data_IF_841324023988
#
_entry.id   IF_841324023988
#
_cell.length_a   1.000
_cell.length_b   1.000
_cell.length_c   1.000
_cell.angle_alpha   90.00
_cell.angle_beta   90.00
_cell.angle_gamma   90.00
#
_symmetry.space_group_name_H-M   'P 1'
#
loop_
_entity.id
_entity.type
_entity.pdbx_description
1 polymer ?
#
# COMPACT_ATOMS: atom_id res chain seq x y z
N UNK A 1 -13.98 20.19 -10.10
CA UNK A 1 -13.04 19.25 -9.44
C UNK A 1 -13.78 18.38 -9.36
N UNK A 2 -13.10 16.76 -9.57
CA UNK A 2 -13.58 15.61 -9.91
C UNK A 2 -12.66 14.39 -8.63
N UNK A 3 -13.39 13.42 -8.09
CA UNK A 3 -13.02 13.06 -7.00
C UNK A 3 -12.86 11.42 -7.01
N UNK A 4 -11.47 10.94 -7.07
CA UNK A 4 -11.29 9.69 -7.71
C UNK A 4 -11.10 8.56 -5.96
N UNK A 5 -12.25 7.98 -6.09
CA UNK A 5 -11.99 6.96 -4.73
C UNK A 5 -11.79 5.72 -5.00
N UNK A 6 -10.60 4.81 -4.15
CA UNK A 6 -9.94 3.76 -4.82
C UNK A 6 -9.79 3.03 -3.39
N UNK A 7 -10.33 1.67 -3.76
CA UNK A 7 -10.56 0.79 -2.52
C UNK A 7 -9.56 -0.69 -3.10
N UNK A 8 -8.37 -0.93 -2.89
CA UNK A 8 -7.72 -2.03 -2.93
C UNK A 8 -7.62 -2.89 -1.93
N UNK A 9 -7.52 -4.18 -2.41
CA UNK A 9 -7.15 -5.78 -1.98
C UNK A 9 -8.03 -6.81 -2.84
N UNK A 10 -7.67 -8.45 -2.33
CA UNK A 10 -7.96 -9.34 -2.83
C UNK A 10 -8.80 -9.93 -2.78
N UNK A 11 -9.87 -9.33 -1.69
CA UNK A 11 -11.55 -9.65 -1.52
C UNK A 11 -12.47 -8.39 -2.14
N UNK A 12 -11.86 -7.12 -2.60
CA UNK A 12 -12.89 -6.49 -2.36
C UNK A 12 -13.66 -6.13 -3.82
N UNK A 13 -15.19 -5.82 -3.36
CA UNK A 13 -16.28 -5.89 -4.52
C UNK A 13 -17.07 -4.49 -4.27
N UNK A 14 -18.32 -3.83 -5.07
CA UNK A 14 -18.92 -2.41 -4.87
C UNK A 14 -19.46 -2.64 -3.60
N UNK A 15 -19.76 -3.24 -2.72
CA UNK A 15 -20.15 -3.26 -1.30
C UNK A 15 -18.99 -2.85 -0.16
N UNK A 16 -18.15 -3.02 -0.66
CA UNK A 16 -17.02 -2.66 0.48
C UNK A 16 -16.92 -1.29 -0.06
N UNK A 17 -16.85 -0.81 -1.15
CA UNK A 17 -17.07 0.70 -1.23
C UNK A 17 -17.98 1.46 -0.68
N UNK A 18 -19.54 0.75 -1.22
CA UNK A 18 -20.56 1.47 -0.35
C UNK A 18 -21.00 1.39 1.02
N UNK A 19 -20.26 0.35 1.62
CA UNK A 19 -20.06 0.45 3.12
C UNK A 19 -18.55 1.39 3.70
N UNK A 20 -17.38 1.82 2.97
CA UNK A 20 -16.97 2.73 3.10
C UNK A 20 -17.20 4.17 3.17
N UNK A 21 -18.16 4.54 1.87
CA UNK A 21 -18.37 5.97 1.78
C UNK A 21 -19.67 5.94 2.35
N UNK A 22 -20.26 4.93 3.20
CA UNK A 22 -21.52 5.18 4.50
C UNK A 22 -20.48 5.45 5.69
N UNK A 23 -19.63 4.90 5.98
CA UNK A 23 -18.66 5.90 7.81
C UNK A 23 -18.69 7.13 7.78
N UNK A 24 -19.32 7.12 9.24
CA UNK A 24 -19.42 8.31 10.18
C UNK A 24 -18.09 9.08 9.28
N UNK A 25 -16.58 8.84 9.21
CA UNK A 25 -15.67 9.42 8.95
C UNK A 25 -15.51 9.77 7.83
N UNK A 26 -16.03 8.97 6.76
CA UNK A 26 -15.62 9.24 5.30
C UNK A 26 -16.61 10.10 4.82
N UNK A 27 -17.93 10.34 4.99
CA UNK A 27 -18.97 11.39 5.16
C UNK A 27 -18.73 12.62 5.83
N UNK A 28 -18.03 12.89 6.53
CA UNK A 28 -17.78 14.03 7.20
C UNK A 28 -16.36 14.65 6.22
N UNK A 29 -15.84 13.68 5.55
CA UNK A 29 -14.55 14.60 4.53
C UNK A 29 -15.01 15.12 3.20
N UNK A 30 -16.42 14.21 3.14
CA UNK A 30 -16.97 14.33 1.56
C UNK A 30 -17.56 15.42 0.80
N UNK A 31 -18.23 16.00 0.12
CA UNK A 31 -19.04 17.23 -0.40
C UNK A 31 -20.38 16.72 0.09
N UNK A 32 -20.46 18.35 0.23
CA UNK A 32 -22.08 17.95 1.25
C UNK A 32 -23.37 17.97 0.67
N UNK A 33 -23.25 17.50 -0.48
CA UNK A 33 -23.88 17.29 -1.63
C UNK A 33 -24.16 15.84 -1.96
N UNK A 34 -22.84 14.92 -1.78
CA UNK A 34 -22.27 13.82 -1.79
C UNK A 34 -23.74 12.54 -1.78
N UNK A 35 -24.27 13.10 -0.55
CA UNK A 35 -25.33 12.35 -0.08
C UNK A 35 -26.53 12.32 -1.84
N UNK A 36 -27.22 13.18 -2.20
CA UNK A 36 -27.86 13.64 -3.43
C UNK A 36 -27.13 12.84 -4.76
N UNK A 37 -25.71 12.88 -5.00
CA UNK A 37 -24.90 12.54 -5.81
C UNK A 37 -24.56 10.98 -6.27
N UNK A 38 -25.03 10.54 -4.94
CA UNK A 38 -24.42 9.37 -4.72
C UNK A 38 -24.88 8.00 -5.61
N UNK A 39 -26.09 8.07 -6.26
CA UNK A 39 -26.64 7.21 -7.04
C UNK A 39 -26.12 7.83 -8.93
N UNK A 40 -25.07 8.19 -8.87
CA UNK A 40 -24.38 8.76 -10.08
C UNK A 40 -22.72 8.29 -10.07
N UNK A 41 -22.54 7.47 -8.99
CA UNK A 41 -21.00 6.80 -8.82
C UNK A 41 -21.17 5.59 -9.75
N UNK A 42 -20.26 5.59 -11.18
CA UNK A 42 -19.89 4.36 -11.52
C UNK A 42 -18.49 3.72 -10.58
N UNK A 43 -18.87 2.50 -10.46
CA UNK A 43 -17.88 1.56 -10.03
C UNK A 43 -17.30 0.58 -11.12
N UNK A 44 -15.86 0.64 -11.20
CA UNK A 44 -15.32 0.31 -12.06
C UNK A 44 -14.70 -0.76 -10.93
N UNK A 45 -14.28 -1.95 -11.68
CA UNK A 45 -13.31 -2.94 -11.14
C UNK A 45 -11.71 -3.13 -11.92
N UNK A 46 -10.98 -2.55 -11.27
CA UNK A 46 -9.64 -2.54 -12.18
C UNK A 46 -8.14 -3.77 -11.25
N UNK A 47 -7.19 -3.91 -12.21
CA UNK A 47 -6.52 -4.93 -11.38
C UNK A 47 -5.12 -3.96 -11.72
N UNK A 48 -4.13 -3.76 -10.45
CA UNK A 48 -3.47 -3.24 -11.27
C UNK A 48 -1.84 -3.81 -10.68
N UNK A 49 -0.44 -3.55 -11.60
CA UNK A 49 0.67 -4.04 -10.97
C UNK A 49 1.25 -3.80 -9.75
N UNK A 50 1.68 -4.89 -9.31
CA UNK A 50 2.20 -4.96 -8.03
C UNK A 50 3.92 -4.80 -7.47
N UNK A 51 4.37 -5.10 -8.66
CA UNK A 51 5.86 -5.95 -9.18
C UNK A 51 5.97 -5.08 -10.74
N UNK A 52 7.18 -5.02 -11.31
CA UNK A 52 7.95 -5.32 -12.23
C UNK A 52 7.74 -6.09 -13.28
N UNK A 53 7.52 -5.99 -14.13
CA UNK A 53 7.78 -7.70 -15.01
C UNK A 53 9.20 -8.32 -15.26
N UNK A 54 8.71 -9.71 -14.85
CA UNK A 54 9.99 -10.37 -15.01
C UNK A 54 10.99 -10.09 -16.68
N UNK A 55 10.62 -10.15 -17.33
CA UNK A 55 10.81 -9.70 -18.65
C UNK A 55 10.06 -8.58 -19.41
N UNK A 56 10.57 -7.24 -18.60
CA UNK A 56 10.44 -5.86 -19.47
C UNK A 56 10.61 -5.77 -20.41
N UNK A 57 11.79 -5.73 -20.71
CA UNK A 57 12.49 -6.04 -22.79
C UNK A 57 13.37 -7.04 -23.08
N UNK A 58 13.30 -7.17 -24.47
CA UNK A 58 14.02 -8.15 -25.08
C UNK A 58 14.35 -7.47 -26.69
N UNK A 59 14.94 -8.35 -27.37
CA UNK A 59 15.74 -8.07 -28.88
C UNK A 59 14.21 -7.50 -29.32
N UNK A 60 13.89 -6.73 -30.01
CA UNK A 60 12.73 -5.99 -30.27
C UNK A 60 11.56 -5.57 -29.96
N UNK A 61 11.69 -5.71 -28.60
CA UNK A 61 10.22 -5.54 -27.80
C UNK A 61 10.65 -5.06 -26.41
N UNK A 62 9.93 -3.88 -26.07
CA UNK A 62 9.75 -3.70 -24.75
C UNK A 62 8.40 -3.23 -24.23
N UNK A 63 7.98 -3.31 -23.06
CA UNK A 63 6.99 -3.27 -22.03
C UNK A 63 6.76 -2.43 -21.90
N UNK A 64 5.85 -1.19 -21.30
CA UNK A 64 5.12 0.11 -21.12
C UNK A 64 3.83 0.05 -20.16
N UNK A 65 3.85 1.06 -19.63
CA UNK A 65 2.67 0.98 -18.66
C UNK A 65 2.26 -0.41 -17.65
N UNK A 66 1.37 -0.93 -17.00
CA UNK A 66 1.35 -1.42 -16.22
C UNK A 66 1.70 -2.71 -16.58
N UNK A 67 1.61 -3.03 -17.92
CA UNK A 67 2.63 -4.15 -18.43
C UNK A 67 4.06 -4.14 -17.73
N UNK A 68 4.31 -3.21 -18.04
CA UNK A 68 6.26 -2.85 -17.40
C UNK A 68 5.79 -3.14 -16.01
N UNK A 69 4.67 -2.75 -14.91
CA UNK A 69 4.59 -2.42 -13.78
C UNK A 69 5.79 -1.75 -12.84
N UNK A 70 6.01 -1.11 -13.34
CA UNK A 70 6.91 0.16 -12.75
C UNK A 70 6.42 0.99 -11.96
N UNK A 71 5.76 0.68 -11.08
CA UNK A 71 4.33 0.95 -10.43
C UNK A 71 5.40 1.55 -8.79
N UNK A 72 4.83 2.39 -8.23
CA UNK A 72 5.29 2.75 -6.94
C UNK A 72 3.82 2.52 -6.19
N UNK A 73 3.51 1.50 -5.56
CA UNK A 73 2.83 0.91 -4.85
C UNK A 73 2.20 2.13 -3.63
N UNK A 74 0.93 2.31 -3.84
CA UNK A 74 0.18 3.00 -2.90
C UNK A 74 0.18 4.34 -3.06
N UNK A 75 1.18 5.11 -4.06
CA UNK A 75 1.11 6.30 -4.69
C UNK A 75 0.07 6.51 -5.92
N UNK A 76 -0.74 5.96 -6.49
CA UNK A 76 -1.72 6.16 -7.43
C UNK A 76 -1.17 7.12 -8.70
N UNK A 77 -0.02 6.88 -9.33
CA UNK A 77 0.62 7.65 -10.15
C UNK A 77 0.23 6.94 -11.45
N UNK A 78 -0.17 5.90 -12.06
CA UNK A 78 -0.38 5.25 -12.86
C UNK A 78 -0.43 5.34 -13.93
N UNK A 79 -0.93 6.35 -14.57
CA UNK A 79 -1.30 6.99 -15.60
C UNK A 79 0.29 7.98 -16.19
N UNK A 80 0.61 8.49 -15.43
CA UNK A 80 1.97 9.42 -15.43
C UNK A 80 3.36 8.37 -15.73
N UNK A 81 3.00 6.96 -14.93
CA UNK A 81 4.17 6.08 -14.89
C UNK A 81 4.18 5.62 -16.61
N UNK A 82 2.94 5.11 -16.76
CA UNK A 82 2.87 4.74 -18.27
C UNK A 82 3.10 5.74 -19.50
N UNK A 83 2.63 6.74 -19.18
CA UNK A 83 3.29 7.69 -20.18
C UNK A 83 5.09 7.93 -20.23
N UNK A 84 5.52 8.11 -18.92
CA UNK A 84 7.07 7.98 -19.13
C UNK A 84 7.56 6.92 -19.32
N UNK A 85 6.82 5.49 -19.04
CA UNK A 85 7.57 4.37 -19.61
C UNK A 85 7.22 4.43 -21.23
N UNK A 86 6.76 5.07 -21.88
CA UNK A 86 6.39 4.83 -23.34
C UNK A 86 7.04 5.72 -24.04
N UNK A 87 7.39 7.22 -23.34
CA UNK A 87 8.29 7.81 -24.01
C UNK A 87 9.74 7.49 -23.72
N UNK A 88 9.96 7.05 -22.84
CA UNK A 88 11.61 6.26 -22.77
C UNK A 88 11.65 5.19 -23.35
N UNK A 89 11.10 4.71 -23.77
CA UNK A 89 11.14 3.74 -24.59
C UNK A 89 11.08 3.84 -25.91
N UNK A 90 10.40 4.73 -26.54
CA UNK A 90 10.63 5.84 -27.43
C UNK A 90 11.67 6.32 -27.82
N UNK A 91 12.22 6.97 -27.19
CA UNK A 91 13.79 7.50 -26.68
C UNK A 91 14.57 6.67 -27.08
N UNK A 92 14.62 5.56 -26.17
CA UNK A 92 15.81 4.56 -26.67
C UNK A 92 16.13 3.77 -27.48
N UNK A 93 14.72 3.26 -28.40
CA UNK A 93 14.16 2.87 -29.62
C UNK A 93 15.15 3.95 -30.83
N UNK A 94 14.97 4.97 -30.73
CA UNK A 94 15.34 6.52 -31.56
C UNK A 94 16.63 6.66 -31.11
N UNK A 95 17.23 6.52 -30.44
CA UNK A 95 18.79 7.10 -29.84
C UNK A 95 19.78 5.67 -29.78
N UNK A 96 19.49 4.61 -29.39
CA UNK A 96 20.25 3.69 -28.81
C UNK A 96 19.88 2.38 -29.87
N UNK A 97 19.12 1.88 -30.23
CA UNK A 97 18.37 1.08 -30.58
C UNK A 97 17.08 0.19 -30.12
N UNK A 98 17.02 -0.98 -31.13
CA UNK A 98 16.25 -2.40 -30.42
C UNK A 98 16.28 -3.14 -29.90
N UNK A 99 17.76 -3.34 -29.58
CA UNK A 99 17.94 -4.48 -28.72
C UNK A 99 18.00 -4.45 -27.47
N UNK A 100 18.23 -6.18 -26.83
CA UNK A 100 17.93 -6.09 -25.25
C UNK A 100 18.89 -5.63 -24.47
N UNK A 101 20.24 -5.26 -25.42
CA UNK A 101 21.13 -4.31 -24.53
C UNK A 101 21.09 -3.02 -24.50
N UNK A 102 20.17 -2.12 -25.60
CA UNK A 102 19.68 -0.75 -25.68
C UNK A 102 18.64 -0.68 -24.65
N UNK A 103 18.08 -1.39 -24.59
CA UNK A 103 17.02 -2.26 -23.88
C UNK A 103 17.41 -1.58 -22.34
N UNK A 104 18.69 -2.01 -21.90
CA UNK A 104 19.24 -1.43 -20.26
C UNK A 104 18.37 -0.37 -20.02
N UNK A 105 19.32 0.81 -20.73
CA UNK A 105 19.36 2.29 -20.45
C UNK A 105 17.62 2.69 -20.41
N UNK A 106 16.76 1.78 -21.14
CA UNK A 106 14.83 2.56 -20.96
C UNK A 106 15.10 1.65 -19.35
N UNK A 107 15.50 0.57 -18.31
CA UNK A 107 15.47 0.56 -17.14
C UNK A 107 15.88 1.47 -16.42
N UNK A 108 17.33 1.00 -16.56
CA UNK A 108 18.20 2.62 -15.98
C UNK A 108 17.52 3.58 -15.68
N UNK A 109 16.98 4.27 -16.86
CA UNK A 109 16.33 5.88 -16.43
C UNK A 109 15.11 5.68 -15.49
N UNK A 110 14.80 4.47 -15.03
CA UNK A 110 13.69 4.51 -13.82
C UNK A 110 14.46 3.71 -12.72
N UNK A 111 15.83 4.05 -12.29
CA UNK A 111 16.85 3.75 -11.36
C UNK A 111 16.27 4.15 -9.61
N UNK A 112 15.74 5.79 -9.58
CA UNK A 112 14.81 6.08 -8.86
C UNK A 112 13.58 5.21 -8.32
N UNK A 113 13.21 4.85 -9.08
CA UNK A 113 11.60 4.55 -8.61
C UNK A 113 11.89 2.88 -8.78
N UNK A 114 13.22 2.10 -9.55
CA UNK A 114 13.53 0.74 -9.30
C UNK A 114 14.13 0.59 -7.83
N UNK A 115 14.99 1.53 -7.24
CA UNK A 115 15.39 1.37 -5.98
C UNK A 115 14.95 1.55 -4.82
N UNK A 116 13.58 2.03 -5.18
CA UNK A 116 12.62 2.37 -3.90
C UNK A 116 11.73 1.10 -3.98
N UNK A 117 11.61 0.15 -4.88
CA UNK A 117 10.43 -1.23 -4.72
C UNK A 117 10.77 -1.59 -3.53
N UNK A 118 12.00 -2.31 -3.36
CA UNK A 118 12.26 -2.94 -1.91
C UNK A 118 11.45 -2.35 -0.82
N UNK A 119 11.98 -0.88 -0.62
CA UNK A 119 11.21 -0.15 0.56
C UNK A 119 9.22 -0.13 0.53
N UNK A 120 9.06 0.11 -0.65
CA UNK A 120 7.15 0.14 -1.20
C UNK A 120 6.89 -1.46 -0.59
N UNK A 121 8.21 -2.26 -1.41
CA UNK A 121 7.23 -3.79 -1.04
C UNK A 121 7.20 -3.82 0.68
N UNK A 122 8.70 -3.62 1.63
CA UNK A 122 8.68 -3.88 2.59
C UNK A 122 7.30 -3.73 3.50
N UNK A 123 6.80 -2.00 3.69
CA UNK A 123 6.07 -1.22 3.43
C UNK A 123 4.57 -1.41 3.77
N UNK A 124 4.21 -2.26 2.13
CA UNK A 124 3.07 -2.97 1.89
C UNK A 124 2.93 -4.13 2.74
N UNK A 125 4.31 -4.83 3.17
CA UNK A 125 4.13 -6.16 3.65
C UNK A 125 3.89 -5.69 5.56
N UNK A 126 4.31 -4.49 6.24
CA UNK A 126 4.00 -4.53 7.29
C UNK A 126 2.35 -3.89 7.66
N UNK A 127 2.00 -3.05 6.46
CA UNK A 127 0.96 -2.28 6.29
C UNK A 127 -0.45 -3.68 6.16
N UNK A 128 -0.28 -4.74 5.23
CA UNK A 128 -0.89 -6.08 5.63
C UNK A 128 -0.71 -6.83 6.43
N UNK A 129 0.47 -7.20 7.04
CA UNK A 129 0.33 -7.43 8.77
C UNK A 129 -0.36 -6.95 9.64
N UNK A 130 -0.17 -5.67 9.58
CA UNK A 130 -0.73 -4.46 10.77
C UNK A 130 -2.11 -4.78 10.51
N UNK A 131 -2.71 -4.57 9.27
CA UNK A 131 -3.98 -4.93 9.00
C UNK A 131 -4.68 -6.03 9.48
N UNK A 132 -4.16 -7.09 9.50
CA UNK A 132 -4.35 -8.63 9.78
C UNK A 132 -4.85 -8.94 11.09
N UNK A 133 -3.43 -8.47 12.00
CA UNK A 133 -3.57 -8.82 13.14
C UNK A 133 -3.79 -7.61 14.43
N UNK A 134 -4.97 -6.62 13.77
CA UNK A 134 -5.29 -5.33 14.07
C UNK A 134 -4.31 -4.20 15.20
N UNK A 135 -2.85 -4.59 14.55
CA UNK A 135 -2.62 -3.42 14.99
C UNK A 135 -2.24 -2.08 13.60
N UNK A 136 -3.29 -1.99 12.77
CA UNK A 136 -3.42 -0.45 11.85
C UNK A 136 -4.07 0.04 13.23
N UNK A 137 -5.06 -0.05 13.86
CA UNK A 137 -6.08 0.99 14.68
C UNK A 137 -4.48 1.46 15.84
N UNK A 138 -3.70 1.15 16.91
CA UNK A 138 -3.00 1.40 17.32
C UNK A 138 -1.68 2.30 16.93
N UNK A 139 -1.11 1.76 15.69
CA UNK A 139 -0.35 2.90 14.63
C UNK A 139 -1.12 3.76 14.23
N UNK A 140 -2.21 4.37 13.58
CA UNK A 140 -2.57 5.24 13.13
C UNK A 140 -3.69 5.92 14.66
N UNK A 141 -3.32 5.41 15.94
CA UNK A 141 -3.59 6.54 17.28
C UNK A 141 -2.04 6.91 17.60
N UNK A 142 -0.82 6.49 17.16
CA UNK A 142 0.30 7.19 17.12
C UNK A 142 0.44 8.03 16.18
N UNK A 143 0.00 7.78 14.85
CA UNK A 143 -0.08 9.03 13.74
C UNK A 143 -1.25 9.85 14.03
N UNK A 144 -1.84 10.06 14.77
CA UNK A 144 -2.30 11.40 15.67
C UNK A 144 -1.53 12.28 16.56
N UNK A 145 -1.04 11.77 17.49
CA UNK A 145 -0.40 12.16 18.54
C UNK A 145 1.13 12.73 17.99
N UNK A 146 1.89 11.81 17.02
CA UNK A 146 3.09 12.59 16.76
C UNK A 146 3.06 12.49 15.24
N UNK A 147 3.35 14.08 15.03
CA UNK A 147 3.75 14.75 13.74
C UNK A 147 4.60 14.00 12.73
N UNK A 148 5.64 13.80 13.30
CA UNK A 148 6.51 12.97 12.28
C UNK A 148 5.91 11.85 11.73
N UNK A 149 5.18 10.42 12.45
CA UNK A 149 4.63 9.57 11.98
C UNK A 149 2.97 9.70 10.99
N UNK A 150 2.60 10.98 11.40
CA UNK A 150 1.48 11.69 10.58
C UNK A 150 2.14 12.11 9.28
N UNK A 151 2.97 11.80 9.52
CA UNK A 151 3.24 12.65 8.03
C UNK A 151 4.02 11.73 7.24
N UNK A 152 4.67 11.00 7.68
CA UNK A 152 4.77 9.73 7.09
C UNK A 152 3.95 8.43 6.36
N UNK A 153 2.33 8.95 7.50
CA UNK A 153 1.47 7.58 6.82
C UNK A 153 0.75 8.90 5.58
N UNK A 154 0.87 10.24 5.33
CA UNK A 154 0.63 11.14 4.72
C UNK A 154 1.25 10.78 3.24
N UNK A 155 2.95 11.26 3.55
CA UNK A 155 3.78 10.83 2.74
C UNK A 155 3.43 9.40 1.81
N UNK A 156 3.33 8.26 2.40
CA UNK A 156 3.11 7.04 1.92
C UNK A 156 2.19 6.43 1.07
N UNK A 157 1.27 7.66 1.03
CA UNK A 157 -0.17 7.71 0.03
C UNK A 157 -0.38 8.66 -0.88
N UNK A 158 0.40 10.42 -0.63
CA UNK A 158 0.30 11.46 -1.69
C UNK A 158 0.69 11.12 -2.81
N UNK A 159 2.01 10.34 -3.08
CA UNK A 159 3.04 10.05 -3.64
C UNK A 159 3.91 11.25 -4.56
N UNK A 160 4.12 11.98 -3.54
CA UNK A 160 5.42 13.11 -3.68
C UNK A 160 6.84 12.28 -3.58
N UNK A 161 7.04 11.78 -2.22
CA UNK A 161 7.97 11.54 -1.61
C UNK A 161 8.14 9.48 -2.28
N UNK A 162 9.59 9.13 -2.07
CA UNK A 162 10.27 8.01 -1.95
C UNK A 162 10.50 7.26 -0.90
N UNK A 163 9.91 6.42 -0.85
CA UNK A 163 9.70 5.31 0.90
C UNK A 163 10.63 4.99 1.17
N UNK A 164 11.77 5.36 0.70
CA UNK A 164 13.34 5.07 1.14
C UNK A 164 13.21 6.54 2.16
N UNK A 165 13.15 7.53 1.43
CA UNK A 165 13.09 8.71 2.12
C UNK A 165 12.41 8.87 3.37
N UNK A 166 10.91 8.37 3.12
CA UNK A 166 9.90 8.39 4.11
C UNK A 166 10.38 8.35 5.54
N UNK A 167 10.69 6.72 5.30
CA UNK A 167 11.64 5.59 6.13
C UNK A 167 12.61 6.39 7.13
N UNK A 168 13.70 6.54 6.09
CA UNK A 168 15.02 6.86 6.99
C UNK A 168 14.54 8.53 7.61
N UNK A 169 13.72 9.59 7.51
CA UNK A 169 13.67 10.97 7.85
C UNK A 169 12.23 10.39 8.79
N UNK A 170 11.84 9.30 9.13
CA UNK A 170 10.69 8.86 9.82
C UNK A 170 11.34 8.40 11.23
N UNK A 171 12.43 7.75 11.41
CA UNK A 171 12.88 6.76 11.90
C UNK A 171 13.18 8.11 12.72
N UNK A 172 13.28 7.69 14.20
CA UNK A 172 13.99 8.38 15.14
C UNK A 172 13.76 7.48 16.77
N UNK A 173 14.93 7.67 18.03
CA UNK A 173 14.33 6.84 18.29
C UNK A 173 13.94 6.24 19.53
N UNK A 174 13.18 7.98 19.82
CA UNK A 174 11.83 8.36 20.60
C UNK A 174 10.97 7.66 19.65
N UNK A 175 10.58 7.68 18.50
CA UNK A 175 9.20 7.28 17.43
C UNK A 175 9.20 5.69 17.74
N UNK A 176 10.71 4.90 17.33
CA UNK A 176 10.87 3.93 17.50
C UNK A 176 10.78 2.94 19.07
N UNK A 177 10.81 3.82 20.13
CA UNK A 177 10.13 3.63 21.22
C UNK A 177 9.15 3.47 21.71
N UNK A 178 8.23 4.22 20.45
CA UNK A 178 6.65 4.26 20.99
C UNK A 178 6.13 3.26 20.19
N UNK A 179 6.73 3.23 19.01
CA UNK A 179 6.46 1.47 18.12
C UNK A 179 6.54 0.08 18.87
N UNK A 180 7.79 0.08 19.42
CA UNK A 180 7.83 -0.78 20.32
C UNK A 180 7.04 -1.02 21.22
N UNK A 181 6.58 -0.12 21.82
CA UNK A 181 5.78 0.17 23.10
C UNK A 181 4.47 -0.58 22.85
N UNK A 182 4.03 -0.10 21.76
CA UNK A 182 2.93 -0.98 20.95
C UNK A 182 2.63 -1.90 20.72
N UNK A 183 4.04 -2.11 20.22
CA UNK A 183 4.06 -3.71 19.74
C UNK A 183 4.15 -4.78 21.06
N UNK A 184 5.25 -4.44 22.13
CA UNK A 184 5.09 -5.56 23.04
C UNK A 184 3.59 -5.21 23.75
N UNK A 185 2.73 -4.18 23.95
CA UNK A 185 1.49 -4.23 24.82
C UNK A 185 0.66 -4.95 24.03
N UNK A 186 0.56 -4.96 22.41
CA UNK A 186 0.13 -5.74 21.50
C UNK A 186 -0.20 -7.37 21.95
N UNK A 187 1.18 -7.80 21.93
CA UNK A 187 1.59 -9.18 21.97
C UNK A 187 1.28 -9.45 23.47
N UNK A 188 1.46 -8.98 24.45
CA UNK A 188 0.79 -9.58 25.61
C UNK A 188 -0.64 -9.55 26.01
N UNK A 189 -1.03 -8.88 24.96
CA UNK A 189 -3.06 -8.77 24.89
C UNK A 189 -3.42 -9.92 24.43
N UNK A 190 -2.86 -10.43 22.92
CA UNK A 190 -2.64 -11.70 22.62
C UNK A 190 -2.55 -13.05 23.32
N UNK A 191 -1.46 -12.98 24.00
CA UNK A 191 -1.34 -14.01 24.98
C UNK A 191 -2.18 -14.04 26.52
N UNK A 192 -2.73 -12.95 26.81
CA UNK A 192 -3.28 -13.09 27.83
C UNK A 192 -4.65 -13.64 26.94
N UNK A 193 -5.48 -12.96 25.89
CA UNK A 193 -6.69 -13.40 25.10
C UNK A 193 -6.26 -15.31 24.81
N UNK A 194 -5.07 -15.84 24.13
CA UNK A 194 -4.71 -16.95 24.44
C UNK A 194 -4.98 -18.25 25.65
N UNK A 195 -4.54 -17.71 26.65
CA UNK A 195 -4.36 -17.96 28.05
C UNK A 195 -5.74 -17.73 28.38
N UNK A 196 -6.96 -17.19 28.50
CA UNK A 196 -7.93 -17.15 28.83
C UNK A 196 -8.85 -18.50 27.86
N UNK A 197 -8.56 -18.42 26.29
CA UNK A 197 -9.39 -18.94 25.82
C UNK A 197 -9.15 -21.42 26.09
N UNK A 198 -7.73 -20.85 26.52
CA UNK A 198 -6.86 -22.27 26.64
C UNK A 198 -7.96 -23.05 28.04
N UNK A 199 -7.98 -22.10 28.97
CA UNK A 199 -8.76 -23.06 30.16
C UNK A 199 -10.16 -23.62 30.58
N UNK A 200 -11.15 -22.77 29.24
CA UNK A 200 -12.37 -23.76 29.39
C UNK A 200 -12.16 -25.17 28.40
N UNK A 201 -10.73 -24.95 28.01
CA UNK A 201 -10.86 -26.81 27.06
C UNK A 201 -9.82 -27.59 28.33
N UNK A 202 -9.04 -27.30 29.09
CA UNK A 202 -8.97 -28.01 29.98
C UNK A 202 -10.10 -28.83 31.16
N UNK A 203 -10.95 -28.32 31.76
CA UNK A 203 -12.05 -28.27 32.34
C UNK A 203 -12.83 -29.09 31.34
N UNK A 204 -13.14 -29.26 30.28
CA UNK A 204 -14.14 -30.76 29.73
C UNK A 204 -12.85 -31.86 29.45
N UNK A 205 -11.71 -31.91 30.02
CA UNK A 205 -11.45 -33.05 29.00
C UNK A 205 -11.14 -34.02 30.97
N UNK A 206 -10.75 -33.57 31.98
CA UNK A 206 -11.27 -33.70 33.52
C UNK A 206 -12.39 -34.55 33.80
N UNK A 207 -13.48 -34.27 33.01
CA UNK A 207 -14.75 -34.62 33.70
C UNK A 207 -15.32 -35.88 33.11
N UNK A 208 -14.35 -36.74 32.34
CA UNK A 208 -14.89 -38.28 31.41
C UNK A 208 -14.09 -39.33 31.99
N UNK A 209 -13.78 -39.05 33.43
CA UNK A 209 -13.86 -40.38 33.87
C UNK A 209 -14.57 -40.65 35.76
N UNK A 210 -15.62 -40.95 35.18
CA UNK A 210 -16.04 -41.69 36.36
C UNK A 210 -16.87 -43.23 35.77
#
# INVERSE_FOLDING_TARGET
DHLDINIAGSKINWRWMDNFLLMPQVTRVLPSNFAMQRHELFYSRWQFPTSPAKNLFGDRYVTVGDAAGIIRAFKGKGVNTACTTGIRAAEVMMDVGISKEAFKDYYDSFSDITSDLPYGKIIRMLAGFSARCGLFTPMLQLAKEDKKFRAAFFDSVAGSRMFKEIIFETISLQLSWKVVKILIMWFFKQFSFMSWVIKPISKAITNKRT
#
